data_IF_300653905355
#
_entry.id   IF_300653905355
#
_cell.length_a   1.000
_cell.length_b   1.000
_cell.length_c   1.000
_cell.angle_alpha   90.00
_cell.angle_beta   90.00
_cell.angle_gamma   90.00
#
_symmetry.space_group_name_H-M   'P 1'
#
loop_
_entity.id
_entity.type
_entity.pdbx_description
1 polymer ?
#
# COMPACT_ATOMS: atom_id res chain seq x y z
N UNK A 1 -2.27 49.17 -21.88
CA UNK A 1 -3.10 48.68 -21.34
C UNK A 1 -3.18 47.16 -21.36
N UNK A 2 -2.80 46.26 -22.13
CA UNK A 2 -2.20 44.92 -22.12
C UNK A 2 -0.74 44.96 -21.64
N UNK A 3 0.39 45.68 -22.17
CA UNK A 3 1.72 45.46 -21.62
C UNK A 3 1.82 45.49 -20.33
N UNK A 4 0.82 46.61 -19.15
CA UNK A 4 1.10 46.91 -17.81
C UNK A 4 0.40 45.49 -17.03
N UNK A 5 -0.75 44.99 -17.91
CA UNK A 5 -1.35 43.69 -16.80
C UNK A 5 -0.45 42.29 -16.88
N UNK A 6 0.31 42.27 -18.31
CA UNK A 6 1.56 41.08 -18.26
C UNK A 6 2.85 41.51 -17.27
N UNK A 7 2.96 42.83 -16.95
CA UNK A 7 4.05 43.19 -15.89
C UNK A 7 3.47 42.89 -14.63
N UNK A 8 2.46 42.99 -14.39
CA UNK A 8 1.71 42.81 -13.23
C UNK A 8 1.56 41.32 -12.65
N UNK A 9 1.08 40.27 -13.62
CA UNK A 9 1.37 38.94 -13.46
C UNK A 9 2.54 38.57 -13.37
N UNK A 10 3.55 38.59 -13.84
CA UNK A 10 4.91 38.42 -13.77
C UNK A 10 5.91 38.67 -12.95
N UNK A 11 5.05 39.78 -11.87
CA UNK A 11 5.61 40.34 -10.64
C UNK A 11 4.72 39.81 -9.78
N UNK A 12 3.19 39.45 -9.50
CA UNK A 12 3.06 38.91 -8.64
C UNK A 12 3.31 37.03 -8.83
N UNK A 13 3.72 36.63 -9.92
CA UNK A 13 4.32 35.08 -9.89
C UNK A 13 5.61 34.99 -9.37
N UNK A 14 6.67 35.99 -9.38
CA UNK A 14 7.51 36.30 -8.75
C UNK A 14 7.73 36.31 -7.43
N UNK A 15 6.84 37.41 -7.08
CA UNK A 15 6.91 37.32 -5.57
C UNK A 15 6.52 36.30 -4.71
N UNK A 16 5.62 35.09 -4.80
CA UNK A 16 5.59 34.31 -4.12
C UNK A 16 6.21 32.73 -4.69
N UNK A 17 7.17 32.99 -5.49
CA UNK A 17 8.02 31.54 -5.97
C UNK A 17 9.57 31.61 -5.26
N UNK A 18 9.86 31.75 -3.77
CA UNK A 18 10.88 31.37 -3.44
C UNK A 18 10.73 30.05 -3.09
N UNK A 19 11.10 29.17 -4.07
CA UNK A 19 11.44 27.95 -4.21
C UNK A 19 12.58 27.71 -2.99
N UNK A 20 12.66 28.23 -1.83
CA UNK A 20 13.68 27.91 -0.63
C UNK A 20 13.51 26.28 -0.66
N UNK A 21 14.45 25.46 -1.37
CA UNK A 21 14.83 24.14 -1.26
C UNK A 21 15.96 24.53 -0.27
N UNK A 22 15.66 24.09 0.70
CA UNK A 22 16.41 24.37 2.14
C UNK A 22 17.35 22.66 1.40
N UNK A 23 18.69 23.00 1.36
CA UNK A 23 19.26 21.48 1.71
C UNK A 23 20.52 21.62 2.71
N UNK A 24 20.80 20.64 3.24
CA UNK A 24 20.13 19.23 2.76
C UNK A 24 18.45 18.99 2.92
N UNK A 25 18.02 18.22 2.43
CA UNK A 25 16.20 18.43 2.32
C UNK A 25 15.70 17.57 3.55
N UNK A 26 15.76 18.29 4.44
CA UNK A 26 14.74 18.03 5.83
C UNK A 26 13.71 17.21 5.34
N UNK A 27 14.54 15.63 5.92
CA UNK A 27 13.86 14.37 5.43
C UNK A 27 12.14 14.47 5.83
N UNK A 28 11.42 14.32 4.59
CA UNK A 28 10.25 14.38 4.65
C UNK A 28 9.68 13.23 5.81
N UNK A 29 9.51 13.94 6.63
CA UNK A 29 8.92 12.80 7.93
C UNK A 29 7.45 12.12 7.53
N UNK A 30 7.07 11.11 6.69
CA UNK A 30 6.55 10.77 6.18
C UNK A 30 6.23 9.63 7.37
N UNK A 31 5.83 10.09 8.34
CA UNK A 31 5.24 9.32 9.53
C UNK A 31 3.95 8.48 8.53
N UNK A 32 4.03 7.20 8.62
CA UNK A 32 2.74 6.07 8.09
C UNK A 32 1.86 6.27 9.86
N UNK A 33 1.28 6.93 10.14
CA UNK A 33 0.73 6.34 11.39
C UNK A 33 -0.35 5.17 10.92
N UNK A 34 0.23 3.73 10.55
CA UNK A 34 -0.36 2.61 10.13
C UNK A 34 -0.30 1.75 11.56
N UNK A 35 -0.94 1.53 12.35
CA UNK A 35 -0.70 0.54 13.60
C UNK A 35 -0.09 -0.49 13.53
N UNK A 36 0.78 -0.74 14.31
CA UNK A 36 1.58 -1.76 14.67
C UNK A 36 1.12 -3.14 14.76
N UNK A 37 1.20 -4.17 13.76
CA UNK A 37 0.75 -5.34 13.79
C UNK A 37 1.04 -6.16 15.25
N UNK A 38 0.43 -6.98 15.71
CA UNK A 38 0.99 -7.96 16.64
C UNK A 38 2.10 -8.68 16.23
N UNK A 39 3.06 -9.13 17.14
CA UNK A 39 4.24 -9.77 16.44
C UNK A 39 3.77 -11.24 15.77
N UNK A 40 2.75 -11.78 16.25
CA UNK A 40 2.11 -12.95 15.53
C UNK A 40 2.06 -12.80 14.01
N UNK A 41 1.21 -11.59 13.68
CA UNK A 41 0.58 -11.51 12.93
C UNK A 41 1.73 -10.66 11.82
N UNK A 42 2.95 -10.30 12.15
CA UNK A 42 3.55 -9.73 11.60
C UNK A 42 5.05 -11.09 11.29
N UNK A 43 4.67 -11.89 11.87
CA UNK A 43 5.67 -13.53 10.97
C UNK A 43 5.16 -13.71 9.56
N UNK A 44 3.36 -13.14 9.62
CA UNK A 44 3.15 -13.48 7.95
C UNK A 44 3.46 -12.86 6.62
N UNK A 45 4.89 -11.42 7.51
CA UNK A 45 5.10 -11.04 6.36
C UNK A 45 6.84 -11.33 6.53
N UNK A 46 7.51 -12.45 7.00
CA UNK A 46 8.65 -12.18 7.32
C UNK A 46 9.19 -12.90 5.59
N UNK A 47 8.67 -13.73 4.24
CA UNK A 47 8.58 -13.38 3.41
C UNK A 47 9.31 -12.30 2.77
N UNK A 48 8.88 -11.14 3.28
CA UNK A 48 9.21 -9.72 2.25
C UNK A 48 10.32 -9.16 3.10
N UNK A 49 10.93 -10.11 4.19
CA UNK A 49 12.30 -9.31 4.56
C UNK A 49 13.41 -9.01 3.52
N UNK A 50 13.67 -10.11 2.81
CA UNK A 50 14.79 -10.12 1.50
C UNK A 50 14.54 -9.10 0.25
N UNK A 51 13.07 -8.76 0.26
CA UNK A 51 12.76 -7.74 -1.14
C UNK A 51 12.65 -6.24 -0.32
N UNK A 52 12.01 -5.96 0.53
CA UNK A 52 12.21 -4.73 1.38
C UNK A 52 13.36 -3.64 1.15
N UNK A 53 14.41 -4.34 1.27
CA UNK A 53 15.66 -2.95 1.59
C UNK A 53 16.02 -3.04 0.09
N UNK A 54 15.39 -3.68 -0.99
CA UNK A 54 15.89 -3.39 -2.50
C UNK A 54 14.84 -2.54 -3.21
N UNK A 55 13.29 -2.10 -2.51
CA UNK A 55 12.39 -1.20 -2.88
C UNK A 55 12.90 0.41 -2.70
N UNK A 56 12.50 1.01 -3.39
CA UNK A 56 12.69 2.81 -3.44
C UNK A 56 11.62 2.78 -2.70
N UNK A 57 11.93 3.84 -1.51
CA UNK A 57 10.90 4.20 -1.06
C UNK A 57 9.48 4.72 -1.26
N UNK A 58 9.07 5.14 -2.45
CA UNK A 58 8.28 5.88 -3.28
C UNK A 58 7.08 4.52 -3.39
N UNK A 59 7.51 3.31 -4.09
CA UNK A 59 6.75 2.56 -4.39
C UNK A 59 6.38 1.17 -3.15
N UNK A 60 6.95 1.19 -2.06
CA UNK A 60 7.12 1.10 -0.61
C UNK A 60 6.10 1.60 -0.22
N UNK A 61 5.98 3.19 -0.34
CA UNK A 61 4.39 4.06 0.07
C UNK A 61 3.18 3.54 -0.65
N UNK A 62 3.79 3.74 -1.76
CA UNK A 62 2.36 3.50 -2.75
C UNK A 62 1.96 1.95 -2.40
N UNK A 63 2.51 1.39 -1.97
CA UNK A 63 1.62 -0.18 -2.03
C UNK A 63 1.69 -0.64 -0.55
N UNK A 64 1.89 0.23 0.74
CA UNK A 64 1.92 0.17 2.03
C UNK A 64 -0.48 1.13 1.69
N UNK A 65 0.04 2.60 1.17
CA UNK A 65 -1.67 2.51 0.64
C UNK A 65 -2.38 1.80 0.04
N UNK A 66 -2.04 1.14 -0.98
CA UNK A 66 -3.08 0.36 -1.36
C UNK A 66 -3.48 -1.18 -0.88
N UNK A 67 -2.56 -1.60 0.05
CA UNK A 67 -3.01 -2.66 0.99
C UNK A 67 -3.56 -1.96 1.98
N UNK A 68 -3.47 -1.01 2.84
CA UNK A 68 -4.67 0.04 3.76
C UNK A 68 -5.83 0.09 3.13
N UNK A 69 -6.46 0.36 1.52
CA UNK A 69 -7.54 0.60 1.13
C UNK A 69 -8.46 -0.78 0.94
N UNK A 70 -7.41 -1.65 0.13
CA UNK A 70 -7.41 -3.22 0.03
C UNK A 70 -8.47 -3.51 1.78
N UNK A 71 -8.01 -2.97 2.44
CA UNK A 71 -8.07 -3.70 3.89
C UNK A 71 -9.51 -3.16 4.59
N UNK A 72 -9.49 -1.75 3.96
CA UNK A 72 -10.89 -1.19 4.05
C UNK A 72 -12.11 -1.94 2.98
N UNK A 73 -11.82 -1.93 1.91
CA UNK A 73 -13.05 -2.57 1.03
C UNK A 73 -13.54 -3.82 1.75
N UNK A 74 -12.19 -4.80 1.97
CA UNK A 74 -12.68 -5.80 2.65
C UNK A 74 -13.41 -5.92 3.93
N UNK A 75 -13.21 -4.94 5.05
CA UNK A 75 -13.99 -4.97 6.34
C UNK A 75 -15.40 -4.40 5.64
N UNK A 76 -15.64 -3.46 5.10
CA UNK A 76 -16.85 -3.22 4.44
C UNK A 76 -18.11 -4.32 3.27
N UNK A 77 -16.96 -4.84 2.59
CA UNK A 77 -17.37 -5.85 1.77
C UNK A 77 -18.03 -7.01 2.73
N UNK A 78 -17.12 -7.72 3.86
CA UNK A 78 -17.55 -8.12 4.73
C UNK A 78 -18.69 -8.06 6.03
N UNK A 79 -18.97 -6.58 5.82
CA UNK A 79 -20.12 -6.57 6.85
C UNK A 79 -21.48 -6.35 5.80
N UNK A 80 -21.44 -6.78 4.63
CA UNK A 80 -23.16 -6.38 3.55
C UNK A 80 -23.78 -8.10 4.25
N UNK A 81 -24.87 -8.27 3.82
CA UNK A 81 -25.82 -9.24 3.98
C UNK A 81 -25.45 -10.25 3.37
N UNK A 82 -25.07 -9.87 1.57
CA UNK A 82 -24.28 -10.70 0.46
C UNK A 82 -23.03 -9.96 0.48
N UNK A 83 -21.76 -10.43 0.73
CA UNK A 83 -20.56 -10.57 0.28
C UNK A 83 -19.87 -10.67 -0.65
N UNK A 84 -19.47 -9.65 -1.35
CA UNK A 84 -19.18 -9.80 -3.06
C UNK A 84 -17.72 -11.21 -2.73
N UNK A 85 -16.79 -10.76 -2.25
CA UNK A 85 -15.92 -11.67 -1.93
C UNK A 85 -16.25 -12.79 -0.59
N UNK A 86 -16.26 -13.61 -1.30
CA UNK A 86 -17.15 -14.80 -0.09
C UNK A 86 -16.64 -15.65 -0.02
N UNK A 87 -15.55 -16.17 -0.72
CA UNK A 87 -14.61 -17.14 -0.90
C UNK A 87 -12.97 -17.16 -0.98
N UNK A 88 -12.36 -17.86 -0.53
CA UNK A 88 -10.72 -17.19 -1.00
C UNK A 88 -10.89 -17.24 -2.56
N UNK A 89 -11.07 -17.87 -3.38
CA UNK A 89 -10.58 -17.68 -4.98
C UNK A 89 -11.08 -16.76 -5.20
N UNK A 90 -12.47 -16.17 -5.13
CA UNK A 90 -13.03 -14.83 -4.81
C UNK A 90 -12.19 -13.53 -4.35
N UNK A 91 -11.47 -13.84 -3.59
CA UNK A 91 -10.51 -13.08 -2.43
C UNK A 91 -9.01 -12.82 -3.91
N UNK A 92 -8.69 -14.16 -4.34
CA UNK A 92 -7.58 -14.48 -4.97
C UNK A 92 -7.89 -13.27 -6.03
N UNK A 93 -9.19 -13.57 -6.73
CA UNK A 93 -9.35 -12.59 -8.15
C UNK A 93 -9.41 -11.34 -7.58
N UNK A 94 -10.11 -10.67 -6.65
CA UNK A 94 -9.88 -9.33 -6.12
C UNK A 94 -8.88 -8.64 -5.83
N UNK A 95 -7.78 -9.71 -5.69
CA UNK A 95 -6.42 -8.57 -5.51
C UNK A 95 -6.00 -9.33 -6.40
N UNK A 96 -5.85 -9.92 -7.35
CA UNK A 96 -4.74 -9.95 -8.86
C UNK A 96 -5.79 -8.89 -9.45
N UNK A 97 -6.91 -8.45 -9.11
CA UNK A 97 -7.82 -7.38 -10.25
C UNK A 97 -7.50 -6.03 -9.83
N UNK A 98 -7.57 -6.15 -8.38
CA UNK A 98 -6.87 -4.73 -7.68
C UNK A 98 -5.02 -4.22 -8.19
N UNK A 99 -4.49 -5.63 -8.40
CA UNK A 99 -3.04 -5.46 -8.86
C UNK A 99 -2.91 -5.29 -10.13
N UNK A 100 -3.44 -5.77 -11.11
CA UNK A 100 -3.56 -5.01 -12.64
C UNK A 100 -4.15 -3.33 -12.87
N UNK A 101 -5.06 -2.95 -11.72
CA UNK A 101 -5.28 -2.03 -12.14
C UNK A 101 -4.34 -0.69 -11.51
N UNK A 102 -3.53 -1.27 -10.28
CA UNK A 102 -2.75 -0.62 -9.73
C UNK A 102 -1.17 -0.58 -10.21
N UNK A 103 -0.88 -1.79 -10.71
CA UNK A 103 0.52 -1.61 -11.13
C UNK A 103 0.73 -1.00 -12.53
N UNK A 104 1.76 -0.71 -13.23
CA UNK A 104 2.01 -0.67 -14.23
C UNK A 104 2.65 -1.60 -14.92
N UNK A 105 2.20 -1.84 -15.90
CA UNK A 105 2.13 -2.96 -16.94
C UNK A 105 4.59 -3.65 -17.38
N UNK A 106 4.45 -2.33 -17.55
CA UNK A 106 6.06 -1.99 -17.78
C UNK A 106 7.06 -2.30 -16.32
N UNK A 107 6.10 -2.10 -15.19
CA UNK A 107 6.98 -2.06 -13.93
C UNK A 107 7.12 -3.63 -13.46
N UNK A 108 6.32 -4.26 -14.26
CA UNK A 108 6.29 -5.85 -13.35
C UNK A 108 7.56 -6.75 -13.56
N UNK A 109 7.59 -7.02 -12.48
CA UNK A 109 8.92 -7.62 -11.92
C UNK A 109 10.23 -7.01 -11.83
N UNK A 110 9.75 -5.43 -11.53
CA UNK A 110 10.90 -4.77 -10.93
C UNK A 110 11.80 -5.40 -10.20
N UNK A 111 10.55 -5.95 -8.76
CA UNK A 111 11.35 -6.34 -7.29
C UNK A 111 11.57 -8.20 -7.60
N UNK A 112 12.09 -8.81 -8.12
CA UNK A 112 12.52 -10.34 -8.00
C UNK A 112 11.65 -10.94 -6.83
N UNK A 113 10.69 -11.66 -6.64
CA UNK A 113 10.19 -12.53 -5.75
C UNK A 113 9.15 -11.85 -5.05
N UNK A 114 8.77 -10.26 -5.07
CA UNK A 114 7.63 -9.69 -4.49
C UNK A 114 6.37 -10.96 -4.61
N UNK A 115 6.23 -10.38 -5.61
CA UNK A 115 4.41 -11.68 -5.71
C UNK A 115 4.37 -12.63 -5.11
N UNK A 116 5.48 -13.26 -5.21
CA UNK A 116 5.60 -14.86 -4.55
C UNK A 116 5.85 -14.32 -2.26
N UNK A 117 6.43 -13.28 -2.80
CA UNK A 117 6.11 -13.11 -0.83
C UNK A 117 4.76 -12.40 -0.29
N UNK A 118 4.21 -11.49 -1.21
CA UNK A 118 2.74 -11.64 -0.98
C UNK A 118 1.86 -12.30 -0.56
N UNK A 119 2.04 -13.19 -2.16
CA UNK A 119 0.95 -14.25 -1.63
C UNK A 119 1.67 -15.81 -0.37
N UNK A 120 2.52 -15.41 0.07
CA UNK A 120 3.18 -16.42 1.19
C UNK A 120 2.63 -15.58 2.28
N UNK A 121 2.24 -14.36 2.40
CA UNK A 121 1.96 -13.95 3.66
C UNK A 121 0.46 -13.92 3.57
N UNK A 122 -0.26 -14.19 2.52
CA UNK A 122 -2.01 -14.68 2.11
C UNK A 122 -1.81 -16.31 2.58
N UNK A 123 -1.06 -16.34 2.26
CA UNK A 123 -1.04 -18.00 2.49
C UNK A 123 -0.89 -18.68 4.02
N UNK A 124 0.38 -17.56 4.54
CA UNK A 124 0.32 -17.80 6.51
C UNK A 124 -0.86 -17.64 6.84
N UNK A 125 -1.47 -16.69 6.49
CA UNK A 125 -2.59 -16.12 7.01
C UNK A 125 -3.83 -17.06 7.02
N UNK A 126 -4.21 -17.80 5.75
CA UNK A 126 -5.66 -17.86 5.38
C UNK A 126 -5.42 -19.84 5.29
N UNK A 127 -4.23 -20.20 4.71
CA UNK A 127 -4.14 -21.48 4.08
C UNK A 127 -4.39 -21.26 2.60
N UNK A 128 -4.12 -22.75 1.64
CA UNK A 128 -4.22 -22.70 0.44
C UNK A 128 -5.35 -23.13 -0.25
N UNK A 129 -6.20 -23.54 0.90
CA UNK A 129 -7.48 -24.56 0.34
C UNK A 129 -8.27 -23.13 -0.23
N UNK A 130 -9.42 -23.81 -1.08
CA UNK A 130 -10.21 -22.92 -1.57
C UNK A 130 -11.42 -22.75 -0.61
N UNK A 131 -12.35 -22.36 -0.19
CA UNK A 131 -13.26 -22.43 1.02
C UNK A 131 -14.25 -21.14 0.91
N UNK A 132 -15.37 -21.26 1.02
CA UNK A 132 -16.36 -20.25 1.44
C UNK A 132 -15.37 -19.80 3.09
N UNK A 133 -15.53 -17.97 2.79
CA UNK A 133 -15.23 -16.76 3.65
C UNK A 133 -15.51 -17.14 5.17
N UNK A 134 -15.92 -17.86 6.06
CA UNK A 134 -16.21 -17.23 7.71
C UNK A 134 -15.13 -15.99 8.04
N UNK A 135 -16.06 -15.78 8.98
CA UNK A 135 -15.79 -14.17 9.83
C UNK A 135 -14.10 -14.68 10.28
N UNK A 136 -14.03 -15.65 10.22
CA UNK A 136 -12.17 -15.94 10.97
C UNK A 136 -11.39 -15.62 10.08
N UNK A 137 -11.53 -16.29 8.65
CA UNK A 137 -10.67 -16.13 7.20
C UNK A 137 -11.14 -15.01 6.90
N UNK A 138 -12.12 -14.32 6.73
CA UNK A 138 -12.22 -12.86 6.51
C UNK A 138 -11.33 -11.94 7.18
N UNK A 139 -11.52 -12.10 8.35
CA UNK A 139 -10.69 -11.22 9.65
C UNK A 139 -8.96 -11.38 9.26
N UNK A 140 -8.51 -12.67 9.27
CA UNK A 140 -7.55 -13.07 8.83
C UNK A 140 -6.59 -12.51 7.37
N UNK A 141 -7.57 -12.27 6.53
CA UNK A 141 -6.97 -11.43 5.33
C UNK A 141 -7.78 -9.91 5.46
N UNK A 142 -8.13 -9.61 5.90
CA UNK A 142 -7.91 -7.84 6.21
C UNK A 142 -6.93 -8.06 7.29
N UNK A 143 -6.70 -8.64 8.26
CA UNK A 143 -5.10 -8.81 9.07
C UNK A 143 -4.03 -8.30 8.17
N UNK A 144 -4.03 -9.73 7.21
CA UNK A 144 -2.96 -9.66 6.24
C UNK A 144 -2.69 -8.58 5.51
N UNK A 145 -3.50 -7.75 4.94
CA UNK A 145 -3.83 -6.06 4.00
C UNK A 145 -2.87 -5.42 4.81
N UNK A 146 -3.67 -5.50 6.52
CA UNK A 146 -3.20 -4.30 7.35
C UNK A 146 -1.25 -4.61 7.19
N UNK A 147 -0.73 -5.65 7.53
CA UNK A 147 0.28 -6.03 7.80
C UNK A 147 1.26 -5.89 6.78
N UNK A 148 1.01 -6.12 5.90
CA UNK A 148 1.30 -5.37 4.24
C UNK A 148 1.53 -4.03 4.20
N UNK A 149 0.59 -3.52 4.51
CA UNK A 149 0.22 -1.93 4.62
C UNK A 149 1.55 -1.16 5.69
N UNK A 150 1.33 -2.13 7.19
CA UNK A 150 2.31 -1.37 7.97
C UNK A 150 4.14 -2.13 7.61
N UNK A 151 4.24 -3.05 6.96
CA UNK A 151 5.65 -3.41 6.27
C UNK A 151 6.25 -2.64 5.14
N UNK A 152 5.18 -2.41 4.48
CA UNK A 152 5.52 -1.46 3.56
C UNK A 152 5.84 0.03 3.63
N UNK A 153 5.22 0.29 4.97
CA UNK A 153 5.08 1.58 5.19
C UNK A 153 6.58 1.69 5.59
N UNK A 154 6.99 3.28 4.90
CA UNK A 154 9.02 3.68 5.10
C UNK A 154 8.87 4.12 6.64
N UNK A 155 8.79 3.28 7.76
CA UNK A 155 8.87 4.00 9.09
C UNK A 155 10.48 4.06 9.31
N UNK A 156 10.34 4.83 10.34
CA UNK A 156 11.88 4.96 10.85
C UNK A 156 11.62 3.97 11.68
N UNK A 157 12.91 2.95 11.69
CA UNK A 157 13.45 2.08 12.55
C UNK A 157 13.48 2.69 13.93
N UNK A 158 12.59 2.45 15.08
CA UNK A 158 13.02 3.19 16.66
C UNK A 158 14.12 2.12 16.51
#
# INVERSE_FOLDING_TARGET
MRLVVAALILFFAWKQSVLSIVWPPTPVTVDSDVPKPDPVLLAWAEPLRPVLPKMLPSDRKYLSNLYDAMAFVLVRDRDRDDPVVSSTDKFASFHAGTLRLAIDKASVGKYPGLAAAIDQTFLAAAGAEIRPLDRDTSAKLIAACQVLSYVFAVKRDE
#
